data_IF_062192776345
#
_entry.id   IF_062192776345
#
_cell.length_a   1.000
_cell.length_b   1.000
_cell.length_c   1.000
_cell.angle_alpha   90.00
_cell.angle_beta   90.00
_cell.angle_gamma   90.00
#
_symmetry.space_group_name_H-M   'P 1'
#
loop_
_entity.id
_entity.type
_entity.pdbx_description
1 polymer ?
#
# COMPACT_ATOMS: atom_id res chain seq x y z
N UNK A 1 10.75 -8.38 -26.05
CA UNK A 1 9.46 -9.10 -25.48
C UNK A 1 9.60 -8.37 -23.96
N UNK A 2 7.92 -7.69 -24.25
CA UNK A 2 7.52 -6.88 -23.09
C UNK A 2 6.80 -7.52 -22.13
N UNK A 3 7.23 -7.58 -20.94
CA UNK A 3 6.27 -8.21 -19.61
C UNK A 3 5.01 -7.84 -19.66
N UNK A 4 4.06 -8.29 -19.42
CA UNK A 4 2.93 -8.27 -19.30
C UNK A 4 2.72 -7.50 -17.88
N UNK A 5 1.93 -6.69 -17.81
CA UNK A 5 1.70 -5.61 -16.37
C UNK A 5 0.78 -6.50 -15.48
N UNK A 6 0.75 -7.81 -15.11
CA UNK A 6 -0.45 -8.31 -14.45
C UNK A 6 -0.20 -7.88 -13.31
N UNK A 7 -2.10 -7.04 -12.60
CA UNK A 7 -1.62 -6.49 -11.86
C UNK A 7 -2.37 -7.56 -10.18
N UNK A 8 -1.01 -7.85 -9.56
CA UNK A 8 -0.67 -9.40 -8.45
C UNK A 8 -1.52 -8.69 -7.31
N UNK A 9 -2.65 -9.38 -7.18
CA UNK A 9 -3.15 -9.18 -5.61
C UNK A 9 -2.58 -10.76 -5.03
N UNK A 10 -1.81 -9.87 -3.89
CA UNK A 10 -1.59 -10.91 -2.77
C UNK A 10 -2.22 -10.76 -1.54
N UNK A 11 -2.84 -11.77 -0.84
CA UNK A 11 -3.36 -11.55 0.22
C UNK A 11 -2.03 -12.06 1.21
N UNK A 12 -1.82 -10.97 2.21
CA UNK A 12 -0.80 -10.93 3.26
C UNK A 12 -1.51 -11.78 3.98
N UNK A 13 -1.30 -13.09 4.13
CA UNK A 13 -2.26 -13.39 4.70
C UNK A 13 -1.97 -13.12 6.65
N UNK A 14 -2.47 -13.49 7.36
CA UNK A 14 -2.03 -12.96 9.09
C UNK A 14 -1.15 -13.36 9.66
N UNK A 15 -0.36 -14.43 9.18
CA UNK A 15 0.68 -15.35 9.93
C UNK A 15 1.60 -15.01 9.32
N UNK A 16 2.23 -13.68 8.93
CA UNK A 16 3.52 -13.17 8.95
C UNK A 16 3.69 -12.16 9.50
N UNK A 17 4.09 -12.39 10.71
CA UNK A 17 5.46 -11.11 11.28
C UNK A 17 4.12 -10.28 12.09
N UNK A 18 4.03 -10.13 13.37
CA UNK A 18 3.64 -9.07 14.18
C UNK A 18 5.04 -8.06 14.72
N UNK A 19 5.91 -8.26 13.82
CA UNK A 19 7.23 -7.70 14.06
C UNK A 19 7.76 -7.02 12.71
N UNK A 20 7.09 -6.93 11.46
CA UNK A 20 8.25 -6.75 10.32
C UNK A 20 7.07 -5.17 10.28
N UNK A 21 8.01 -4.30 10.10
CA UNK A 21 7.54 -2.85 9.92
C UNK A 21 7.18 -2.50 8.41
N UNK A 22 6.53 -1.55 8.32
CA UNK A 22 6.23 -0.85 7.19
C UNK A 22 7.24 -0.75 5.90
N UNK A 23 8.56 -0.65 6.52
CA UNK A 23 9.98 -0.18 5.41
C UNK A 23 9.76 -1.34 5.17
N UNK A 24 10.17 -2.69 6.66
CA UNK A 24 10.56 -3.98 5.99
C UNK A 24 9.59 -4.53 4.89
N UNK A 25 8.54 -4.46 5.17
CA UNK A 25 7.60 -4.82 3.83
C UNK A 25 7.34 -4.45 2.44
N UNK A 26 8.02 -3.21 2.65
CA UNK A 26 7.64 -2.23 1.13
C UNK A 26 9.41 -2.51 0.64
N UNK A 27 10.55 -2.80 1.62
CA UNK A 27 12.18 -3.56 1.02
C UNK A 27 11.66 -4.87 0.18
N UNK A 28 11.36 -5.35 0.62
CA UNK A 28 10.92 -6.71 0.20
C UNK A 28 10.05 -6.72 -0.85
N UNK A 29 8.94 -6.03 -1.22
CA UNK A 29 8.34 -5.99 -2.42
C UNK A 29 8.67 -5.29 -3.32
N UNK A 30 10.00 -4.77 -3.03
CA UNK A 30 10.39 -3.90 -3.96
C UNK A 30 11.42 -4.69 -4.93
N UNK A 31 11.67 -5.68 -4.31
CA UNK A 31 12.98 -6.72 -4.49
C UNK A 31 13.98 -5.94 -5.04
N UNK A 32 14.92 -5.08 -4.70
CA UNK A 32 15.89 -4.70 -5.23
C UNK A 32 15.62 -2.99 -5.88
N UNK A 33 14.06 -2.84 -6.60
CA UNK A 33 13.85 -1.70 -7.34
C UNK A 33 14.02 -0.19 -6.15
N UNK A 34 14.58 0.82 -7.16
CA UNK A 34 14.38 2.15 -6.31
C UNK A 34 12.93 2.78 -5.85
N UNK A 35 13.36 3.03 -4.37
CA UNK A 35 12.04 3.82 -3.88
C UNK A 35 12.15 5.09 -4.05
N UNK A 36 10.96 5.74 -4.52
CA UNK A 36 10.82 7.14 -5.07
C UNK A 36 9.90 7.84 -4.07
N UNK A 37 9.19 8.07 -3.57
CA UNK A 37 8.42 8.60 -2.88
C UNK A 37 7.18 7.60 -2.28
N UNK A 38 6.34 8.03 -1.16
CA UNK A 38 5.04 7.00 -0.53
C UNK A 38 4.01 8.13 -0.46
N UNK A 39 2.70 8.06 -0.27
CA UNK A 39 1.72 8.56 0.18
C UNK A 39 1.31 7.74 0.59
N UNK A 40 0.96 8.31 2.29
CA UNK A 40 -0.24 7.45 2.77
C UNK A 40 -1.54 8.27 3.35
N UNK A 41 -2.68 7.53 3.25
CA UNK A 41 -4.01 8.10 3.56
C UNK A 41 -4.86 7.19 4.42
N UNK A 42 -4.78 8.19 5.44
CA UNK A 42 -5.87 7.50 7.15
C UNK A 42 -7.23 7.97 6.91
N UNK A 43 -8.41 7.32 6.40
CA UNK A 43 -9.78 7.46 7.27
C UNK A 43 -9.65 7.03 8.68
N UNK A 44 -9.69 7.90 9.31
CA UNK A 44 -10.12 8.10 10.78
C UNK A 44 -11.47 8.28 11.09
N UNK A 45 -11.82 7.19 11.85
CA UNK A 45 -13.25 7.05 12.14
C UNK A 45 -13.45 6.06 13.17
N UNK A 46 -15.07 6.22 14.21
CA UNK A 46 -15.43 5.51 14.47
C UNK A 46 -15.96 4.65 14.10
N UNK A 47 -16.34 2.75 14.03
CA UNK A 47 -16.79 2.06 13.60
C UNK A 47 -18.18 2.17 13.85
N UNK A 48 -18.56 2.48 15.16
CA UNK A 48 -19.27 2.64 15.80
C UNK A 48 -20.12 4.07 15.49
N UNK A 49 -19.77 5.13 14.76
CA UNK A 49 -20.34 6.51 14.33
C UNK A 49 -19.73 7.19 13.30
N UNK A 50 -20.11 5.74 11.67
CA UNK A 50 -19.70 6.08 9.69
C UNK A 50 -20.27 7.66 9.51
N UNK A 51 -20.71 8.40 10.46
CA UNK A 51 -20.89 9.65 9.73
C UNK A 51 -19.68 10.56 9.94
N UNK A 52 -18.57 10.34 11.38
CA UNK A 52 -17.47 11.38 11.16
C UNK A 52 -16.05 10.73 11.07
N UNK A 53 -16.25 10.55 9.62
CA UNK A 53 -15.06 10.38 9.06
C UNK A 53 -13.93 11.42 8.42
N UNK A 54 -12.93 11.25 8.90
CA UNK A 54 -11.72 12.31 8.84
C UNK A 54 -10.38 11.50 8.05
N UNK A 55 -10.68 12.15 6.83
CA UNK A 55 -9.19 11.82 6.27
C UNK A 55 -7.53 12.79 6.11
N UNK A 56 -6.89 12.20 6.28
CA UNK A 56 -5.56 12.09 6.87
C UNK A 56 -4.76 12.04 5.38
N UNK A 57 -4.31 12.67 4.47
CA UNK A 57 -2.92 12.88 3.64
C UNK A 57 -1.92 13.32 3.86
N UNK A 58 -0.25 12.10 4.12
CA UNK A 58 0.81 12.14 4.52
C UNK A 58 1.36 12.18 3.09
N UNK A 59 2.38 13.03 3.09
CA UNK A 59 3.16 12.11 1.93
C UNK A 59 4.47 12.07 2.86
N UNK A 60 5.07 11.34 2.21
CA UNK A 60 6.52 10.49 3.00
C UNK A 60 7.74 10.26 2.59
N UNK A 61 8.55 11.09 2.72
CA UNK A 61 9.70 11.36 2.18
C UNK A 61 10.51 9.82 2.50
N UNK A 62 10.67 9.31 3.59
CA UNK A 62 10.88 8.21 4.02
C UNK A 62 9.68 6.82 4.52
N UNK A 63 10.10 5.77 4.14
CA UNK A 63 9.19 4.57 4.62
C UNK A 63 9.44 4.65 5.97
N UNK A 64 8.32 4.59 7.20
CA UNK A 64 8.72 5.06 8.39
C UNK A 64 8.29 3.08 9.09
N UNK A 65 9.40 3.44 10.30
CA UNK A 65 9.77 2.22 10.75
C UNK A 65 8.83 1.81 11.52
N UNK A 66 6.95 1.80 11.71
CA UNK A 66 6.35 1.27 12.23
C UNK A 66 5.81 0.31 11.71
N UNK A 67 5.18 -0.66 12.76
CA UNK A 67 3.85 -2.05 11.95
C UNK A 67 2.40 -1.03 11.40
N UNK A 68 2.32 -2.19 10.50
CA UNK A 68 0.85 -1.45 9.76
C UNK A 68 -0.45 -1.23 10.94
N UNK A 69 -0.73 -0.44 11.36
CA UNK A 69 -1.47 0.24 12.29
C UNK A 69 -3.03 -0.43 11.02
N UNK A 70 -4.12 -1.31 11.89
CA UNK A 70 -5.04 -1.81 11.18
C UNK A 70 -6.49 -1.37 11.96
N UNK A 71 -5.99 -0.67 13.36
CA UNK A 71 -7.07 0.44 14.09
C UNK A 71 -7.84 1.08 13.38
N UNK A 72 -7.59 1.92 12.11
CA UNK A 72 -8.46 2.89 11.59
C UNK A 72 -9.32 1.57 10.67
N UNK A 73 -10.51 2.54 10.44
CA UNK A 73 -11.71 2.10 9.51
C UNK A 73 -11.21 1.66 7.88
N UNK A 74 -9.62 2.58 8.06
CA UNK A 74 -9.05 2.08 6.40
C UNK A 74 -7.77 3.03 6.34
N UNK A 75 -6.51 2.70 6.60
CA UNK A 75 -5.61 2.82 5.52
C UNK A 75 -4.97 2.73 4.30
N UNK A 76 -4.25 3.41 3.45
CA UNK A 76 -4.09 2.98 1.95
C UNK A 76 -2.49 3.88 2.39
N UNK A 77 -1.40 2.92 1.89
CA UNK A 77 -0.30 3.28 1.16
C UNK A 77 0.00 3.06 -0.22
N UNK A 78 0.12 3.88 -0.55
CA UNK A 78 0.78 3.85 -2.18
C UNK A 78 2.40 4.40 -2.20
N UNK A 79 3.14 3.35 -2.62
CA UNK A 79 4.64 3.81 -2.91
C UNK A 79 4.86 3.49 -4.55
N UNK A 80 5.13 4.64 -4.83
CA UNK A 80 6.00 4.52 -6.64
C UNK A 80 7.80 4.43 -6.18
N UNK A 81 7.99 3.69 -7.09
CA UNK A 81 9.05 2.91 -7.53
C UNK A 81 9.43 3.19 -9.01
N UNK A 82 10.49 3.30 -9.21
CA UNK A 82 11.07 3.84 -11.17
C UNK A 82 10.43 3.00 -11.74
N UNK A 83 9.64 1.71 -11.48
CA UNK A 83 8.79 0.97 -12.65
C UNK A 83 7.33 1.11 -12.50
N UNK A 84 6.77 0.74 -11.40
CA UNK A 84 5.85 0.60 -10.58
C UNK A 84 5.10 1.12 -9.63
N UNK A 85 3.98 0.74 -9.02
CA UNK A 85 3.20 1.79 -7.70
C UNK A 85 2.68 0.53 -7.40
N UNK A 86 3.26 0.37 -6.06
CA UNK A 86 2.43 -0.59 -5.06
C UNK A 86 1.78 0.07 -3.99
N UNK A 87 0.43 -0.79 -3.93
CA UNK A 87 -0.91 -0.16 -2.95
C UNK A 87 -1.24 -1.34 -1.98
N UNK A 88 -0.82 -0.56 -0.60
CA UNK A 88 -1.41 -1.48 0.24
C UNK A 88 -2.24 -0.82 0.95
N UNK A 89 -3.49 -1.78 1.34
CA UNK A 89 -4.71 -1.52 1.82
C UNK A 89 -4.93 -1.66 2.84
N UNK A 90 -5.26 -1.32 4.11
CA UNK A 90 -5.03 -2.08 5.54
C UNK A 90 -6.86 -1.76 6.19
N UNK A 91 -6.92 -2.57 6.33
CA UNK A 91 -8.63 -2.24 7.11
C UNK A 91 -8.65 -3.39 8.26
N UNK A 92 -9.42 -3.07 9.22
CA UNK A 92 -9.73 -4.24 10.58
C UNK A 92 -9.64 -5.23 10.39
N UNK A 93 -8.02 -5.71 10.73
CA UNK A 93 -7.39 -7.58 10.85
C UNK A 93 -7.11 -7.91 8.90
N UNK A 94 -6.96 -7.33 8.08
CA UNK A 94 -6.18 -7.47 7.16
C UNK A 94 -5.42 -6.27 6.20
N UNK A 95 -4.56 -7.14 5.51
CA UNK A 95 -3.45 -6.39 4.68
C UNK A 95 -3.31 -7.14 3.12
N UNK A 96 -3.96 -5.76 2.50
CA UNK A 96 -4.46 -6.41 1.08
C UNK A 96 -3.06 -5.33 0.51
N UNK A 97 -2.27 -6.37 -0.85
CA UNK A 97 -1.14 -5.41 -1.37
C UNK A 97 -1.47 -5.74 -2.97
N UNK A 98 -1.51 -4.52 -3.43
CA UNK A 98 -1.45 -4.46 -5.60
C UNK A 98 -0.40 -3.86 -5.85
N UNK A 99 0.38 -4.84 -7.15
CA UNK A 99 0.60 -4.31 -7.83
C UNK A 99 0.69 -3.55 -9.20
N UNK A 100 1.03 -2.85 -8.91
CA UNK A 100 0.38 -1.69 -10.54
C UNK A 100 1.59 -0.98 -11.57
N UNK A 101 1.58 -1.46 -12.82
CA UNK A 101 2.28 -0.10 -13.59
C UNK A 101 2.50 0.74 -13.43
N UNK A 102 3.73 1.95 -13.41
CA UNK A 102 3.88 3.00 -13.18
C UNK A 102 2.90 4.29 -14.46
N UNK A 103 3.16 4.05 -15.35
CA UNK A 103 2.37 4.56 -16.55
C UNK A 103 0.93 4.07 -16.57
N UNK A 104 -0.25 5.20 -16.52
CA UNK A 104 -1.76 4.67 -16.35
C UNK A 104 -1.98 4.22 -17.94
N UNK A 105 -0.94 4.28 -18.90
CA UNK A 105 -1.37 4.10 -20.72
C UNK A 105 -1.34 2.76 -20.03
N UNK A 106 -0.11 1.98 -19.66
CA UNK A 106 0.32 0.03 -19.39
C UNK A 106 -1.64 0.05 -18.95
N UNK A 107 -2.10 0.81 -17.77
CA UNK A 107 -3.36 0.05 -17.56
C UNK A 107 -4.61 0.20 -18.43
N UNK A 108 -4.68 1.24 -19.36
CA UNK A 108 -5.56 1.32 -20.30
C UNK A 108 -5.70 0.61 -21.32
N UNK A 109 -4.57 -0.57 -21.75
CA UNK A 109 -4.37 -1.47 -22.46
C UNK A 109 -4.97 -2.59 -22.20
N UNK A 110 -5.67 -3.08 -21.09
CA UNK A 110 -6.13 -4.30 -20.53
C UNK A 110 -8.01 -3.98 -20.27
N UNK A 111 -8.37 -3.34 -21.07
CA UNK A 111 -9.70 -3.14 -20.98
C UNK A 111 -10.86 -3.42 -22.70
#
# INVERSE_FOLDING_TARGET
MQEPATATTEAVGPDTTSESTIRDRVASALSGEQFVAAFRRRTEGSPSNPAVTRERFDALDHLPDEAFDTTPVRTELVVYSETHVYRWVMTAGTVERTRLPRDPSAMAREQ
#
